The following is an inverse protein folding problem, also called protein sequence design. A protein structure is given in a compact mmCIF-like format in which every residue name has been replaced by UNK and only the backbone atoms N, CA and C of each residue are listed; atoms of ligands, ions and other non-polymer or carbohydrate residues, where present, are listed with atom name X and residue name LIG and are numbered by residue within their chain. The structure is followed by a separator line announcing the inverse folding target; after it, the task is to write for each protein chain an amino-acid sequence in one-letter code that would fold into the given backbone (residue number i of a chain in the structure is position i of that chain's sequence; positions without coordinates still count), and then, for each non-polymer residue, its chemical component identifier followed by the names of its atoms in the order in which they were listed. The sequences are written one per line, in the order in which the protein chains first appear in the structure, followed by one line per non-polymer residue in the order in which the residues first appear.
data_IF_998782282649
#
_entry.id   IF_998782282649
#
_cell.length_a   1.000
_cell.length_b   1.000
_cell.length_c   1.000
_cell.angle_alpha   90.00
_cell.angle_beta   90.00
_cell.angle_gamma   90.00
#
_symmetry.space_group_name_H-M   'P 1'
#
loop_
_entity.id
_entity.type
_entity.pdbx_description
1 polymer ?
#
# COMPACT_ATOMS: atom_id res chain seq x y z
N UNK A 1 50.03 -24.37 0.13
CA UNK A 1 48.01 -24.45 0.06
C UNK A 1 47.24 -23.53 0.85
N UNK A 2 45.97 -23.39 0.38
CA UNK A 2 45.59 -22.29 0.91
C UNK A 2 45.32 -21.20 -0.40
N UNK A 3 43.73 -20.74 -0.72
CA UNK A 3 42.84 -20.07 -1.27
C UNK A 3 42.13 -20.41 -2.21
N UNK A 4 40.94 -21.32 -1.74
CA UNK A 4 40.33 -21.72 -2.84
C UNK A 4 38.54 -21.96 -1.73
N UNK A 5 38.11 -21.17 -0.80
CA UNK A 5 36.86 -21.78 0.16
C UNK A 5 36.15 -20.74 -0.17
N UNK A 6 36.04 -19.54 -0.52
CA UNK A 6 35.68 -18.27 -0.73
C UNK A 6 34.42 -17.95 -1.94
N UNK A 7 34.41 -18.76 -3.12
CA UNK A 7 33.77 -18.49 -4.21
C UNK A 7 32.43 -19.09 -4.06
N UNK A 8 32.21 -20.54 -3.63
CA UNK A 8 31.06 -21.09 -3.43
C UNK A 8 29.77 -20.65 -3.11
N UNK A 9 30.26 -20.30 -1.75
CA UNK A 9 29.10 -19.86 -0.75
C UNK A 9 28.56 -18.17 -0.71
N UNK A 10 28.97 -17.51 -2.12
CA UNK A 10 28.73 -16.52 -2.17
C UNK A 10 27.58 -16.38 -3.37
N UNK A 11 28.11 -17.56 -4.49
CA UNK A 11 27.27 -17.69 -5.70
C UNK A 11 26.06 -18.09 -5.18
N UNK A 12 25.84 -19.47 -4.49
CA UNK A 12 24.70 -19.08 -3.85
C UNK A 12 23.75 -18.33 -3.06
N UNK A 13 24.21 -17.72 -2.03
CA UNK A 13 23.48 -16.56 -1.71
C UNK A 13 23.15 -15.35 -3.16
N UNK A 14 24.02 -15.20 -3.76
CA UNK A 14 23.65 -14.45 -5.65
C UNK A 14 22.27 -14.79 -5.55
N UNK A 15 21.96 -16.17 -5.96
CA UNK A 15 21.10 -16.91 -6.66
C UNK A 15 20.05 -16.89 -5.94
N UNK A 16 20.06 -17.36 -4.46
CA UNK A 16 18.92 -17.28 -3.94
C UNK A 16 18.04 -15.53 -4.02
N UNK A 17 19.10 -14.56 -3.98
CA UNK A 17 18.46 -13.25 -3.81
C UNK A 17 18.02 -13.13 -5.19
N UNK A 18 18.82 -13.10 -6.35
CA UNK A 18 17.84 -12.99 -7.22
C UNK A 18 16.67 -13.66 -7.83
N UNK A 19 16.56 -14.60 -7.80
CA UNK A 19 15.34 -15.81 -7.15
C UNK A 19 14.31 -14.83 -6.39
N UNK A 20 14.68 -15.07 -4.94
CA UNK A 20 14.11 -14.07 -4.68
C UNK A 20 13.03 -12.64 -5.06
N UNK A 21 14.07 -11.91 -5.63
CA UNK A 21 13.76 -10.45 -6.36
C UNK A 21 12.83 -11.05 -7.41
N UNK A 22 13.27 -12.12 -8.28
CA UNK A 22 12.24 -12.18 -9.31
C UNK A 22 10.75 -12.70 -8.86
N UNK A 23 10.61 -13.69 -8.08
CA UNK A 23 9.54 -13.53 -6.93
C UNK A 23 8.36 -12.60 -6.48
N UNK A 24 9.10 -11.67 -6.05
CA UNK A 24 9.20 -10.00 -5.40
C UNK A 24 8.39 -9.64 -6.33
N UNK A 25 9.20 -9.46 -7.76
CA UNK A 25 7.86 -8.86 -8.79
C UNK A 25 7.30 -9.52 -9.83
N UNK A 26 7.13 -10.91 -9.52
CA UNK A 26 6.72 -11.79 -9.98
C UNK A 26 4.86 -11.09 -10.18
N UNK A 27 3.84 -11.66 -11.27
CA UNK A 27 2.64 -11.38 -10.71
C UNK A 27 2.10 -12.38 -10.71
N UNK A 28 2.62 -13.22 -9.73
CA UNK A 28 2.27 -14.55 -9.03
C UNK A 28 1.90 -14.25 -7.51
N UNK A 29 1.00 -14.36 -7.09
CA UNK A 29 0.28 -13.72 -5.78
C UNK A 29 0.75 -14.74 -5.02
N UNK A 30 0.92 -15.68 -4.90
CA UNK A 30 1.11 -16.74 -4.08
C UNK A 30 2.89 -16.50 -4.30
N UNK A 31 4.00 -16.10 -4.85
CA UNK A 31 5.38 -15.91 -4.85
C UNK A 31 5.28 -15.00 -4.28
N UNK A 32 4.87 -13.63 -4.86
CA UNK A 32 4.98 -12.65 -4.04
C UNK A 32 4.76 -12.76 -2.57
N UNK A 33 3.74 -12.79 -2.24
CA UNK A 33 3.11 -13.16 -0.67
C UNK A 33 4.25 -13.83 0.23
N UNK A 34 4.96 -15.11 -0.49
CA UNK A 34 5.88 -15.86 0.20
C UNK A 34 7.24 -15.17 0.56
N UNK A 35 7.33 -14.27 -0.45
CA UNK A 35 8.44 -13.37 -0.46
C UNK A 35 8.17 -12.13 0.76
N UNK A 36 7.13 -11.46 0.59
CA UNK A 36 6.51 -10.84 1.70
C UNK A 36 6.61 -11.23 2.96
N UNK A 37 6.08 -12.49 3.42
CA UNK A 37 6.07 -13.14 4.57
C UNK A 37 7.55 -13.72 5.47
N UNK A 38 8.26 -13.66 4.41
CA UNK A 38 9.17 -14.65 4.96
C UNK A 38 10.58 -13.84 5.13
N UNK A 39 10.57 -13.15 4.14
CA UNK A 39 12.00 -11.86 3.75
C UNK A 39 11.90 -11.08 4.39
N UNK A 40 10.47 -10.14 4.81
CA UNK A 40 10.19 -9.15 5.02
C UNK A 40 10.62 -8.66 6.36
N UNK A 41 10.88 -8.01 7.35
CA UNK A 41 10.38 -7.20 8.46
C UNK A 41 8.94 -6.29 9.03
N UNK A 42 8.43 -7.12 9.51
CA UNK A 42 6.68 -6.95 9.60
C UNK A 42 6.78 -5.06 9.65
N UNK A 43 7.51 -4.53 10.10
CA UNK A 43 8.05 -2.73 10.18
C UNK A 43 8.76 -2.29 9.19
N UNK A 44 8.70 -2.99 8.05
CA UNK A 44 9.79 -2.90 7.06
C UNK A 44 9.01 -2.07 6.15
N UNK A 45 10.19 -0.65 5.86
CA UNK A 45 10.05 0.28 5.08
C UNK A 45 9.81 0.32 3.15
N UNK A 46 8.84 0.82 2.80
CA UNK A 46 8.72 1.16 1.94
C UNK A 46 8.93 2.56 0.74
N UNK A 47 9.94 3.20 -0.12
CA UNK A 47 9.99 4.20 -0.52
C UNK A 47 10.08 4.58 -1.76
N UNK A 48 9.57 5.20 -2.56
CA UNK A 48 9.11 5.78 -3.93
C UNK A 48 8.94 6.77 -4.41
N UNK A 49 9.72 7.70 -5.66
CA UNK A 49 9.75 9.17 -5.72
C UNK A 49 8.00 9.45 -5.32
N UNK A 50 6.94 8.65 -6.02
CA UNK A 50 5.61 8.83 -5.45
C UNK A 50 4.89 8.66 -3.82
N UNK A 51 5.80 7.57 -3.15
CA UNK A 51 5.17 7.50 -1.82
C UNK A 51 5.88 6.40 -1.07
N UNK A 52 5.83 7.11 0.68
CA UNK A 52 6.61 6.23 1.45
C UNK A 52 5.37 5.20 2.24
N UNK A 53 5.74 4.56 2.56
CA UNK A 53 4.85 3.27 3.61
C UNK A 53 5.80 2.69 4.27
N UNK A 54 4.87 2.09 5.42
CA UNK A 54 5.67 1.68 6.35
C UNK A 54 4.56 0.06 6.75
N UNK A 55 5.37 -0.76 7.19
CA UNK A 55 4.74 -2.43 7.18
C UNK A 55 4.63 -3.26 5.87
N UNK A 56 5.02 -4.47 6.58
CA UNK A 56 4.59 -5.22 5.19
C UNK A 56 3.18 -5.56 4.63
N UNK A 57 2.43 -4.96 5.58
CA UNK A 57 1.03 -5.03 4.82
C UNK A 57 0.49 -3.98 3.53
N UNK A 58 1.36 -2.61 4.14
CA UNK A 58 0.84 -1.84 3.24
C UNK A 58 2.31 -1.77 2.13
N UNK A 59 3.10 -2.59 2.27
CA UNK A 59 4.28 -2.37 1.01
C UNK A 59 3.54 -3.81 -0.02
N UNK A 60 2.57 -4.31 0.40
CA UNK A 60 1.83 -5.30 0.28
C UNK A 60 0.99 -4.70 -1.18
N UNK A 61 -0.19 -3.94 -0.56
CA UNK A 61 -0.72 -2.94 -1.56
C UNK A 61 -0.46 -2.29 -2.58
N UNK A 62 0.86 -1.74 -2.68
CA UNK A 62 1.28 -1.01 -3.32
C UNK A 62 1.89 -1.57 -4.29
N UNK A 63 2.60 -2.98 -4.53
CA UNK A 63 2.96 -3.88 -5.30
C UNK A 63 1.61 -4.43 -5.91
N UNK A 64 0.37 -4.78 -5.37
CA UNK A 64 -0.59 -5.22 -5.87
C UNK A 64 -1.50 -4.27 -6.46
N UNK A 65 -0.81 -3.05 -6.14
CA UNK A 65 -1.57 -1.76 -7.19
C UNK A 65 -0.97 -1.68 -8.45
N UNK A 66 0.23 -1.68 -8.27
CA UNK A 66 1.69 -1.77 -9.54
C UNK A 66 0.89 -2.96 -10.55
N UNK A 67 0.59 -4.04 -9.86
CA UNK A 67 0.29 -5.32 -10.62
C UNK A 67 -1.08 -4.85 -11.46
N UNK A 68 -2.32 -4.16 -10.68
CA UNK A 68 -3.52 -3.98 -11.17
C UNK A 68 -3.18 -3.34 -12.53
N UNK A 69 -2.21 -1.74 -12.01
CA UNK A 69 -2.41 -0.87 -13.20
C UNK A 69 -1.61 -1.51 -14.35
N UNK A 70 -0.49 -2.35 -14.42
CA UNK A 70 0.07 -2.87 -15.11
C UNK A 70 -0.21 -4.10 -15.93
N UNK A 71 -0.49 -4.06 -17.31
CA UNK A 71 -0.40 -4.98 -18.21
C UNK A 71 0.69 -6.24 -17.89
N UNK A 72 1.86 -6.10 -17.97
CA UNK A 72 2.93 -6.76 -17.77
C UNK A 72 3.65 -6.96 -16.56
N UNK A 73 4.49 -7.65 -16.02
CA UNK A 73 5.34 -7.76 -15.00
C UNK A 73 6.47 -6.95 -15.40
N UNK A 74 7.29 -6.33 -14.91
CA UNK A 74 8.88 -5.66 -14.99
C UNK A 74 9.09 -7.03 -15.59
N UNK A 75 10.64 -6.08 -16.61
CA UNK A 75 11.33 -7.50 -16.42
C UNK A 75 12.70 -6.92 -15.78
N UNK A 76 13.44 -8.09 -15.00
CA UNK A 76 14.63 -7.68 -14.34
C UNK A 76 15.62 -7.76 -14.99
N UNK A 77 16.41 -6.96 -14.98
CA UNK A 77 17.62 -6.92 -16.41
C UNK A 77 18.89 -7.53 -15.31
N UNK A 78 18.84 -6.89 -14.25
CA UNK A 78 20.65 -7.32 -13.49
C UNK A 78 20.16 -7.26 -12.02
N UNK A 79 20.25 -8.16 -11.24
CA UNK A 79 20.50 -7.99 -9.70
C UNK A 79 21.85 -7.97 -9.28
N UNK A 80 22.16 -7.71 -8.39
CA UNK A 80 23.65 -7.29 -7.21
C UNK A 80 23.36 -7.47 -6.44
N UNK A 81 23.88 -8.08 -5.17
CA UNK A 81 24.32 -8.38 -4.04
C UNK A 81 25.40 -8.69 -3.33
N UNK A 82 25.70 -7.70 -2.51
CA UNK A 82 26.70 -7.47 -1.53
C UNK A 82 27.10 -7.66 -0.41
N UNK A 83 26.07 -8.74 0.28
CA UNK A 83 25.75 -9.39 1.73
C UNK A 83 24.96 -8.44 2.42
N UNK A 84 24.77 -7.17 2.09
CA UNK A 84 23.99 -6.20 2.88
C UNK A 84 22.75 -5.76 2.18
N UNK A 85 23.27 -5.28 0.75
CA UNK A 85 22.26 -4.19 -0.29
C UNK A 85 21.90 -4.96 -1.44
N UNK A 86 20.91 -5.53 -1.56
CA UNK A 86 20.78 -5.92 -2.95
C UNK A 86 20.73 -4.45 -3.57
N UNK A 87 20.70 -4.51 -5.28
CA UNK A 87 20.24 -3.64 -6.44
C UNK A 87 19.99 -3.97 -7.47
N UNK A 88 18.51 -4.36 -7.76
CA UNK A 88 18.16 -4.99 -8.57
C UNK A 88 17.36 -3.81 -9.91
N UNK A 89 18.26 -4.24 -10.71
CA UNK A 89 17.58 -2.90 -12.60
C UNK A 89 16.94 -3.90 -12.96
N UNK A 90 15.67 -2.93 -13.23
CA UNK A 90 14.70 -3.81 -13.51
C UNK A 90 13.79 -2.31 -14.71
N UNK A 91 13.46 -3.13 -15.72
CA UNK A 91 12.51 -2.00 -16.58
C UNK A 91 10.72 -2.54 -16.51
N UNK A 92 9.85 -1.57 -15.74
CA UNK A 92 8.44 -1.54 -15.80
C UNK A 92 8.20 -0.98 -17.22
N UNK A 93 6.98 -2.05 -18.07
CA UNK A 93 6.56 -1.71 -18.99
C UNK A 93 5.10 -1.36 -18.58
N UNK A 94 5.15 0.14 -18.32
CA UNK A 94 3.77 0.81 -18.29
C UNK A 94 2.97 1.06 -19.31
N UNK A 95 2.05 -0.04 -19.41
CA UNK A 95 0.91 -0.51 -20.25
C UNK A 95 -0.76 -0.24 -19.24
N UNK A 96 -1.52 1.09 -19.44
CA UNK A 96 -2.52 1.29 -18.66
C UNK A 96 -3.22 0.54 -18.89
N UNK A 97 -4.01 -0.56 -18.37
CA UNK A 97 -5.36 -1.29 -18.43
C UNK A 97 -6.16 -0.05 -19.29
N UNK A 98 -6.19 1.41 -19.10
CA UNK A 98 -7.60 1.83 -19.51
C UNK A 98 -7.42 2.42 -20.63
N UNK A 99 -5.59 2.17 -20.95
CA UNK A 99 -5.18 2.72 -22.48
C UNK A 99 -4.22 1.91 -23.02
N UNK A 100 -4.84 1.26 -23.64
CA UNK A 100 -3.84 -0.24 -24.73
C UNK A 100 -3.31 0.58 -25.41
N UNK A 101 -3.34 1.22 -26.02
CA UNK A 101 -2.26 2.04 -27.34
C UNK A 101 -1.31 2.69 -26.40
N UNK A 102 -0.80 2.97 -25.44
CA UNK A 102 -0.07 3.51 -24.28
C UNK A 102 1.14 2.40 -23.95
N UNK A 103 2.24 2.27 -24.35
CA UNK A 103 2.91 1.64 -23.87
C UNK A 103 4.46 2.23 -23.98
N UNK A 104 5.05 1.81 -22.69
CA UNK A 104 6.45 2.80 -22.11
C UNK A 104 6.75 2.09 -21.21
N UNK A 105 8.55 1.83 -21.72
CA UNK A 105 9.08 1.44 -20.57
C UNK A 105 10.10 2.38 -20.04
N UNK A 106 9.38 2.52 -18.27
CA UNK A 106 10.26 2.99 -17.23
C UNK A 106 11.08 2.26 -16.73
N UNK A 107 12.56 2.34 -16.71
CA UNK A 107 13.76 1.93 -16.07
C UNK A 107 13.13 2.31 -14.44
N UNK A 108 14.02 0.98 -13.45
CA UNK A 108 13.38 1.58 -12.25
C UNK A 108 14.79 1.21 -11.55
N UNK A 109 15.44 1.77 -10.83
CA UNK A 109 16.32 1.09 -10.06
C UNK A 109 15.64 0.66 -8.33
N UNK A 110 15.76 -0.95 -7.74
CA UNK A 110 15.22 -0.82 -6.74
C UNK A 110 16.76 -1.18 -5.64
N UNK A 111 16.76 -0.95 -4.93
CA UNK A 111 17.29 -1.08 -3.91
C UNK A 111 16.63 -1.76 -2.46
N UNK A 112 16.90 -3.24 -2.24
CA UNK A 112 16.47 -3.55 -0.80
C UNK A 112 17.69 -3.57 0.38
N UNK A 113 17.38 -3.18 1.45
CA UNK A 113 18.33 -3.32 2.57
C UNK A 113 18.23 -4.61 3.47
N UNK A 114 19.28 -5.09 3.67
CA UNK A 114 19.04 -6.42 4.13
C UNK A 114 19.77 -6.37 5.36
N UNK A 115 18.46 -6.88 6.81
CA UNK A 115 19.45 -6.95 7.94
C UNK A 115 19.51 -8.19 8.32
N UNK A 116 20.35 -8.56 9.34
CA UNK A 116 20.25 -9.89 9.74
C UNK A 116 19.34 -9.94 11.06
N UNK A 117 18.26 -11.35 11.35
CA UNK A 117 17.59 -11.26 12.43
C UNK A 117 17.98 -11.24 13.51
N UNK A 118 18.76 -12.47 13.52
CA UNK A 118 19.77 -13.34 14.71
C UNK A 118 20.99 -13.79 14.26
N UNK A 119 21.84 -13.19 15.34
CA UNK A 119 23.38 -14.20 15.14
C UNK A 119 23.60 -15.54 14.93
N UNK A 120 22.41 -16.09 15.45
CA UNK A 120 22.92 -17.56 15.57
C UNK A 120 21.90 -18.19 14.07
N UNK A 121 20.68 -17.44 13.58
CA UNK A 121 20.16 -17.72 12.26
C UNK A 121 20.51 -17.59 10.75
N UNK A 122 21.58 -16.55 10.92
CA UNK A 122 21.78 -16.48 9.30
C UNK A 122 21.06 -15.80 8.70
N UNK A 123 19.95 -15.49 8.88
CA UNK A 123 18.56 -15.27 8.13
C UNK A 123 18.82 -13.42 8.17
N UNK A 124 18.48 -13.36 6.61
CA UNK A 124 19.00 -12.26 6.27
C UNK A 124 17.09 -11.70 5.51
N UNK A 125 16.38 -10.70 6.23
CA UNK A 125 15.56 -9.93 6.01
C UNK A 125 15.44 -8.43 5.20
N UNK A 126 14.69 -7.80 4.75
CA UNK A 126 14.33 -6.66 3.77
C UNK A 126 13.90 -5.75 5.26
N UNK A 127 14.80 -4.80 5.75
CA UNK A 127 13.97 -3.79 6.19
C UNK A 127 13.62 -2.46 5.63
N UNK A 128 14.45 -1.90 4.31
CA UNK A 128 14.10 -1.06 3.34
C UNK A 128 14.09 -1.44 2.15
N UNK A 129 13.08 -1.31 1.42
CA UNK A 129 12.68 -1.12 -0.34
C UNK A 129 12.43 0.11 -0.55
N UNK A 130 14.03 0.70 -1.66
CA UNK A 130 13.47 1.72 -2.12
C UNK A 130 13.94 1.45 -3.78
N UNK A 131 12.70 2.44 -4.14
CA UNK A 131 12.69 2.20 -5.68
C UNK A 131 12.91 3.94 -5.99
N UNK A 132 14.06 3.97 -7.28
CA UNK A 132 14.40 5.33 -7.90
C UNK A 132 14.11 4.77 -9.59
N UNK A 133 13.12 6.05 -10.05
CA UNK A 133 12.91 6.16 -11.18
C UNK A 133 12.71 7.95 -11.41
N UNK A 134 12.82 7.89 -12.72
CA UNK A 134 12.20 9.35 -13.50
C UNK A 134 11.09 9.34 -13.97
N UNK A 135 10.36 10.18 -13.39
CA UNK A 135 8.93 10.07 -13.98
C UNK A 135 8.90 11.43 -14.77
N UNK A 136 9.39 12.29 -14.51
CA UNK A 136 9.51 13.76 -14.97
C UNK A 136 9.57 14.44 -16.43
N UNK A 137 11.05 13.54 -16.61
CA UNK A 137 11.30 13.08 -18.10
C UNK A 137 9.56 12.78 -19.01
N UNK A 138 9.31 11.49 -18.32
CA UNK A 138 8.26 10.45 -19.38
C UNK A 138 6.99 11.44 -19.26
N UNK A 139 6.59 12.04 -18.26
CA UNK A 139 5.28 12.45 -18.63
C UNK A 139 5.06 13.86 -19.01
N UNK A 140 6.59 14.80 -19.21
CA UNK A 140 6.81 16.16 -20.47
C UNK A 140 7.04 15.39 -21.70
N UNK A 141 6.97 14.17 -22.26
CA UNK A 141 6.89 13.58 -23.39
C UNK A 141 5.70 12.58 -24.04
N UNK A 142 4.61 12.76 -22.84
CA UNK A 142 3.09 11.80 -23.25
C UNK A 142 2.26 12.47 -22.40
N UNK A 143 1.33 13.76 -23.26
CA UNK A 143 0.49 13.98 -22.40
C UNK A 143 -1.20 13.12 -21.88
N UNK A 144 -1.06 12.56 -22.82
CA UNK A 144 -2.55 10.59 -22.42
C UNK A 144 -1.39 10.53 -20.81
N UNK A 145 -0.09 10.05 -20.78
CA UNK A 145 0.38 9.29 -19.26
C UNK A 145 0.34 10.84 -18.21
N UNK A 146 0.38 11.71 -18.56
CA UNK A 146 0.10 12.52 -17.20
C UNK A 146 -1.33 12.92 -16.91
N UNK A 147 -2.22 12.96 -17.65
CA UNK A 147 -3.86 13.08 -17.59
C UNK A 147 -4.36 11.10 -16.83
N UNK A 148 -3.57 9.97 -17.39
CA UNK A 148 -3.25 8.97 -16.37
C UNK A 148 -3.38 8.82 -15.06
N UNK A 149 -1.49 9.53 -14.83
CA UNK A 149 -1.31 9.40 -13.82
C UNK A 149 -2.00 10.60 -12.94
N UNK A 150 -2.23 11.43 -13.03
CA UNK A 150 -2.68 12.70 -12.05
C UNK A 150 -4.45 11.86 -11.68
N UNK A 151 -5.03 11.28 -12.07
CA UNK A 151 -6.23 11.04 -12.09
C UNK A 151 -6.66 9.54 -11.85
N UNK A 152 -5.99 8.56 -11.97
CA UNK A 152 -5.58 7.59 -11.77
C UNK A 152 -5.01 6.86 -10.78
N UNK A 153 -3.50 7.09 -11.27
CA UNK A 153 -2.60 6.33 -10.07
C UNK A 153 -2.35 7.24 -8.69
N UNK A 154 -2.80 8.77 -8.80
CA UNK A 154 -2.50 9.29 -7.89
C UNK A 154 -4.07 9.61 -6.52
N UNK A 155 -5.04 9.33 -7.59
CA UNK A 155 -6.50 9.12 -6.75
C UNK A 155 -6.46 7.41 -5.98
N UNK A 156 -5.94 6.53 -6.96
CA UNK A 156 -5.99 5.43 -6.25
C UNK A 156 -5.14 5.26 -5.22
N UNK A 157 -3.92 5.69 -5.28
CA UNK A 157 -3.12 5.90 -3.79
C UNK A 157 -3.44 6.71 -2.78
N UNK A 158 -4.45 7.82 -3.04
CA UNK A 158 -4.79 8.50 -1.84
C UNK A 158 -5.97 8.11 -0.92
N UNK A 159 -6.74 7.12 -2.50
CA UNK A 159 -7.69 6.16 -1.83
C UNK A 159 -6.79 4.88 -0.71
N UNK A 160 -6.16 5.01 -1.04
CA UNK A 160 -5.39 3.42 -0.17
C UNK A 160 -4.29 3.90 0.79
N UNK A 161 -4.35 5.33 1.01
CA UNK A 161 -3.73 5.76 2.29
C UNK A 161 -5.01 6.20 3.11
N UNK A 162 -5.91 6.28 2.53
CA UNK A 162 -6.61 7.16 3.43
C UNK A 162 -7.70 6.07 4.09
N UNK A 163 -7.86 4.52 3.13
CA UNK A 163 -8.33 3.61 4.21
C UNK A 163 -7.84 2.91 4.72
N UNK A 164 -6.42 3.09 4.93
CA UNK A 164 -5.51 2.78 6.23
C UNK A 164 -5.57 3.66 7.28
N UNK A 165 -5.96 4.70 7.08
CA UNK A 165 -5.66 6.03 8.41
C UNK A 165 -7.21 6.02 9.00
N UNK A 166 -8.51 5.60 7.76
CA UNK A 166 -9.92 5.87 8.88
C UNK A 166 -10.01 4.73 9.87
N UNK A 167 -9.60 4.16 10.56
CA UNK A 167 -9.39 3.32 11.73
C UNK A 167 -8.97 3.71 12.85
N UNK A 168 -8.39 5.25 12.82
CA UNK A 168 -7.90 5.45 13.71
C UNK A 168 -9.22 6.78 14.73
N UNK A 169 -9.89 7.25 13.92
CA UNK A 169 -10.92 8.12 14.08
C UNK A 169 -12.60 7.19 15.36
N UNK A 170 -12.52 5.90 14.67
CA UNK A 170 -13.40 5.35 15.38
C UNK A 170 -13.57 4.84 16.89
N UNK A 171 -12.27 4.45 16.88
CA UNK A 171 -11.65 4.53 18.31
C UNK A 171 -11.61 5.38 19.77
N UNK A 172 -11.08 6.54 19.26
CA UNK A 172 -11.45 8.07 20.03
C UNK A 172 -12.80 8.29 20.04
N UNK A 173 -13.69 8.23 19.15
CA UNK A 173 -15.06 8.78 19.57
C UNK A 173 -15.43 7.41 20.99
N UNK A 174 -15.17 6.82 21.20
CA UNK A 174 -15.82 5.83 22.20
C UNK A 174 -14.53 5.77 23.52
N UNK A 175 -13.90 6.39 23.67
CA UNK A 175 -13.04 6.39 24.92
C UNK A 175 -13.51 7.57 25.22
N UNK A 176 -14.46 8.46 24.69
CA UNK A 176 -14.64 9.48 25.36
C UNK A 176 -16.51 9.36 26.26
N UNK A 177 -16.76 7.91 26.42
CA UNK A 177 -18.14 7.69 26.90
C UNK A 177 -17.68 6.11 27.77
N UNK A 178 -16.57 6.40 28.51
CA UNK A 178 -16.22 5.62 29.58
C UNK A 178 -15.29 6.33 30.50
N UNK A 179 -16.13 7.18 31.69
CA UNK A 179 -16.03 7.70 32.51
C UNK A 179 -15.96 7.08 33.84
N UNK A 180 -15.89 6.59 34.59
CA UNK A 180 -15.58 5.31 36.13
C UNK A 180 -15.86 6.13 36.90
N UNK A 181 -17.35 6.51 37.32
CA UNK A 181 -17.51 6.33 39.04
C UNK A 181 -19.39 6.71 39.51
N UNK A 182 -20.02 4.77 39.67
CA UNK A 182 -20.58 5.01 40.67
C UNK A 182 -20.69 3.80 40.77
N UNK A 183 -19.96 3.27 42.34
CA UNK A 183 -20.34 1.75 43.34
C UNK A 183 -21.56 1.72 44.09
N UNK A 184 -22.55 0.68 43.81
CA UNK A 184 -22.75 0.19 45.20
C UNK A 184 -23.64 -0.79 44.60
N UNK A 185 -24.21 -2.22 45.40
CA UNK A 185 -24.76 -3.04 45.33
C UNK A 185 -25.86 -3.99 44.83
N UNK A 186 -24.73 -5.22 44.51
CA UNK A 186 -25.64 -6.35 44.68
C UNK A 186 -27.17 -6.99 44.52
N UNK A 187 -27.69 -7.60 43.51
CA UNK A 187 -28.27 -9.02 44.33
C UNK A 187 -28.26 -9.93 42.98
N UNK A 188 -27.42 -11.17 43.99
CA UNK A 188 -27.81 -12.73 43.04
C UNK A 188 -29.40 -13.01 42.62
N UNK A 189 -29.71 -13.72 41.49
CA UNK A 189 -30.91 -14.85 41.56
C UNK A 189 -30.05 -15.35 40.04
N UNK A 190 -30.23 -16.75 40.28
CA UNK A 190 -29.75 -17.93 39.44
C UNK A 190 -31.16 -18.29 38.39
N UNK A 191 -31.06 -18.96 37.51
CA UNK A 191 -31.53 -20.23 37.39
C UNK A 191 -32.75 -19.57 35.87
N UNK A 192 -32.38 -20.07 34.71
CA UNK A 192 -32.91 -21.12 33.92
C UNK A 192 -34.54 -20.96 33.32
N UNK A 193 -34.23 -21.41 31.92
CA UNK A 193 -34.60 -21.99 30.49
C UNK A 193 -35.74 -21.88 29.68
N UNK A 194 -35.65 -22.32 28.61
CA UNK A 194 -36.41 -22.90 27.52
C UNK A 194 -37.13 -21.74 26.26
N UNK A 195 -36.78 -21.94 25.35
CA UNK A 195 -37.36 -22.66 23.91
C UNK A 195 -38.50 -22.30 23.98
N UNK A 196 -39.06 -21.46 22.20
CA UNK A 196 -39.61 -22.17 21.79
C UNK A 196 -40.18 -20.83 20.56
N UNK A 197 -40.10 -20.90 19.41
CA UNK A 197 -41.09 -20.40 18.23
C UNK A 197 -42.04 -19.55 18.24
N UNK A 198 -41.96 -18.57 17.31
CA UNK A 198 -42.56 -18.66 15.64
C UNK A 198 -42.19 -17.63 15.18
N UNK A 199 -41.66 -17.99 13.45
CA UNK A 199 -42.90 -17.73 12.00
C UNK A 199 -43.00 -16.36 11.74
N UNK A 200 -42.77 -16.06 10.77
CA UNK A 200 -43.62 -15.47 9.90
C UNK A 200 -43.65 -14.02 9.26
N UNK A 201 -42.90 -13.57 8.81
CA UNK A 201 -43.67 -12.86 7.29
C UNK A 201 -44.17 -11.36 7.23
N UNK A 202 -43.49 -10.39 6.45
CA UNK A 202 -44.59 -9.78 5.38
C UNK A 202 -44.84 -8.45 5.62
N UNK A 203 -44.48 -7.65 4.41
CA UNK A 203 -44.56 -6.32 3.83
C UNK A 203 -45.13 -5.29 4.42
N UNK A 204 -43.93 -4.67 4.27
CA UNK A 204 -44.42 -3.61 3.29
C UNK A 204 -43.52 -2.26 2.83
N UNK A 205 -43.59 -1.75 1.79
CA UNK A 205 -42.81 -0.51 1.41
C UNK A 205 -43.70 0.86 2.09
N UNK A 206 -43.28 2.03 2.13
CA UNK A 206 -44.11 3.06 1.82
C UNK A 206 -42.73 4.14 1.48
N UNK A 207 -42.22 4.75 0.44
CA UNK A 207 -41.54 6.14 0.16
C UNK A 207 -42.10 7.17 0.50
N UNK A 208 -41.51 8.19 0.92
CA UNK A 208 -41.66 9.43 0.73
C UNK A 208 -40.49 10.32 1.06
N UNK A 209 -39.75 11.09 0.46
CA UNK A 209 -39.41 12.22 0.26
C UNK A 209 -39.53 13.49 1.37
N UNK A 210 -38.23 13.66 2.11
CA UNK A 210 -38.18 15.16 2.46
C UNK A 210 -36.78 15.62 1.62
N UNK A 211 -36.46 16.39 0.82
CA UNK A 211 -35.38 16.66 0.29
C UNK A 211 -35.49 18.42 0.77
N UNK A 212 -34.40 18.82 0.50
CA UNK A 212 -34.12 20.61 0.85
C UNK A 212 -33.93 20.89 2.15
N UNK A 213 -32.82 21.00 2.99
CA UNK A 213 -32.35 22.28 3.10
C UNK A 213 -30.73 21.82 3.71
N UNK A 214 -29.90 22.84 3.00
CA UNK A 214 -28.18 23.09 3.62
C UNK A 214 -27.29 22.78 2.05
N UNK A 215 -27.88 23.20 0.92
CA UNK A 215 -27.04 23.56 0.34
C UNK A 215 -26.90 24.71 -0.63
N UNK A 216 -27.43 26.11 0.47
CA UNK A 216 -27.10 27.63 -0.36
C UNK A 216 -26.33 28.42 0.93
N UNK A 217 -25.40 28.31 1.16
CA UNK A 217 -23.94 29.19 1.87
C UNK A 217 -22.87 28.96 1.70
N UNK A 218 -22.36 28.81 0.21
CA UNK A 218 -20.98 28.51 0.18
C UNK A 218 -19.99 28.87 -1.20
N UNK A 219 -21.27 29.66 -2.13
CA UNK A 219 -21.33 30.09 -3.44
C UNK A 219 -20.89 31.89 -2.97
N UNK A 220 -21.05 32.60 -1.83
CA UNK A 220 -21.12 33.61 -2.39
C UNK A 220 -19.97 34.25 -1.45
N UNK A 221 -19.04 33.83 -0.80
CA UNK A 221 -17.64 34.68 -0.18
C UNK A 221 -16.39 34.37 -0.83
N UNK A 222 -16.70 33.47 -2.04
CA UNK A 222 -14.77 33.52 -2.09
C UNK A 222 -14.72 34.62 -3.67
N UNK A 223 -16.08 35.33 -4.02
CA UNK A 223 -15.65 36.37 -5.03
C UNK A 223 -15.00 37.90 -3.89
N UNK A 224 -15.45 38.36 -2.83
CA UNK A 224 -15.19 38.99 -2.05
C UNK A 224 -13.60 39.51 -1.87
N UNK A 225 -12.37 38.36 -2.04
CA UNK A 225 -10.87 38.22 -1.75
C UNK A 225 -10.38 38.37 -2.45
N UNK A 226 -10.81 38.27 -4.01
CA UNK A 226 -10.01 38.64 -5.14
C UNK A 226 -9.86 39.72 -5.80
N UNK A 227 -11.23 40.79 -5.33
CA UNK A 227 -10.83 42.45 -5.86
C UNK A 227 -10.09 43.48 -5.14
N UNK A 228 -8.80 43.22 -3.75
CA UNK A 228 -8.36 43.81 -3.16
C UNK A 228 -7.11 43.85 -3.57
N UNK A 229 -6.60 43.19 -4.57
CA UNK A 229 -4.87 42.90 -4.83
C UNK A 229 -4.53 43.67 -6.34
N UNK A 230 -5.51 44.35 -6.68
CA UNK A 230 -5.07 44.93 -7.83
C UNK A 230 -5.37 46.89 -7.50
N UNK A 231 -5.17 47.40 -6.13
CA UNK A 231 -4.96 48.61 -6.63
C UNK A 231 -3.71 49.13 -4.96
N UNK A 232 -2.84 48.74 -5.75
CA UNK A 232 -1.45 49.59 -4.84
C UNK A 232 -0.76 49.11 -5.47
#
# INVERSE_FOLDING_TARGET
MDIECGSKHSDTYDELIARAVEDLFSFNDTRQKRILDHYYFHDATFDSPLLSTDGVYNIRHVLHLWKALNKYPPTITNVCFNGQTCVAYLTQKLCPRLFPFVQLELPVIVTLDFQETDIDSGLLKIQHHKESWTLEGLLQAVPILSYWYDNVVRVLMGKMISSTGGVIYSTTEKIHLLDPSSTSATSLSAAEEAASSSSLSGLSSSASSISSSLQETSIHLHKSMVREKWQK
#
